data_IF_376308290120
#
_entry.id   IF_376308290120
#
_cell.length_a   1.000
_cell.length_b   1.000
_cell.length_c   1.000
_cell.angle_alpha   90.00
_cell.angle_beta   90.00
_cell.angle_gamma   90.00
#
_symmetry.space_group_name_H-M   'P 1'
#
loop_
_entity.id
_entity.type
_entity.pdbx_description
1 polymer ?
#
# COMPACT_ATOMS: atom_id res chain seq x y z
N UNK A 1 64.61 40.48 -48.01
CA UNK A 1 63.00 40.21 -48.28
C UNK A 1 64.03 38.71 -48.47
N UNK A 2 63.59 37.55 -47.79
CA UNK A 2 64.27 35.96 -48.26
C UNK A 2 63.43 35.35 -49.11
N UNK A 3 63.72 35.11 -49.72
CA UNK A 3 62.72 33.97 -51.26
C UNK A 3 63.03 32.42 -50.40
N UNK A 4 62.11 32.08 -49.81
CA UNK A 4 61.99 30.70 -49.67
C UNK A 4 62.17 30.12 -50.92
N UNK A 5 62.91 29.03 -50.84
CA UNK A 5 63.22 27.95 -52.07
C UNK A 5 61.63 27.34 -52.11
N UNK A 6 61.95 26.58 -53.22
CA UNK A 6 60.42 25.82 -54.13
C UNK A 6 60.44 24.53 -52.80
N UNK A 7 61.16 24.22 -51.69
CA UNK A 7 61.35 22.50 -51.00
C UNK A 7 60.51 23.38 -49.69
N UNK A 8 60.58 25.32 -49.58
CA UNK A 8 59.98 25.49 -48.33
C UNK A 8 58.05 25.64 -48.61
N UNK A 9 58.09 26.29 -50.34
CA UNK A 9 57.06 26.50 -50.09
C UNK A 9 56.04 24.79 -50.19
N UNK A 10 56.57 24.03 -51.02
CA UNK A 10 55.70 22.19 -50.98
C UNK A 10 55.53 22.20 -49.11
N UNK A 11 56.90 21.99 -48.74
CA UNK A 11 56.41 22.14 -47.03
C UNK A 11 55.64 22.53 -46.47
N UNK A 12 55.30 23.53 -47.03
CA UNK A 12 54.22 25.09 -46.23
C UNK A 12 53.02 24.68 -46.99
N UNK A 13 52.93 23.94 -48.55
CA UNK A 13 51.34 23.59 -48.67
C UNK A 13 50.71 22.84 -48.16
N UNK A 14 52.01 21.45 -47.85
CA UNK A 14 52.17 20.25 -47.11
C UNK A 14 50.83 20.53 -45.42
N UNK A 15 51.82 21.38 -44.90
CA UNK A 15 51.15 21.65 -43.43
C UNK A 15 49.92 22.37 -44.00
N UNK A 16 50.01 23.44 -44.65
CA UNK A 16 48.55 23.88 -44.74
C UNK A 16 47.21 23.18 -45.26
N UNK A 17 47.65 22.16 -46.15
CA UNK A 17 46.75 20.73 -46.76
C UNK A 17 46.10 19.85 -45.29
N UNK A 18 47.64 20.24 -44.13
CA UNK A 18 47.11 18.80 -43.13
C UNK A 18 46.24 19.66 -42.29
N UNK A 19 46.33 21.21 -42.16
CA UNK A 19 45.46 21.63 -41.19
C UNK A 19 44.21 21.78 -41.92
N UNK A 20 44.04 22.29 -42.61
CA UNK A 20 42.88 22.08 -43.72
C UNK A 20 42.05 20.82 -43.36
N UNK A 21 42.76 19.65 -43.48
CA UNK A 21 41.67 18.38 -43.33
C UNK A 21 41.37 18.15 -42.46
N UNK A 22 42.66 19.04 -41.54
CA UNK A 22 42.09 18.66 -39.56
C UNK A 22 41.13 19.82 -39.27
N UNK A 23 40.83 20.81 -40.02
CA UNK A 23 39.87 21.72 -39.57
C UNK A 23 38.21 21.31 -40.56
N UNK A 24 38.29 20.36 -41.24
CA UNK A 24 37.68 20.02 -41.91
C UNK A 24 36.74 18.82 -41.28
N UNK A 25 37.51 17.73 -40.53
CA UNK A 25 37.49 16.70 -40.08
C UNK A 25 37.06 17.52 -38.50
N UNK A 26 37.30 18.56 -37.96
CA UNK A 26 36.41 18.81 -36.74
C UNK A 26 35.39 19.41 -37.06
N UNK A 27 35.15 20.16 -38.12
CA UNK A 27 33.67 20.89 -38.10
C UNK A 27 32.85 19.91 -38.74
N UNK A 28 32.93 18.54 -39.20
CA UNK A 28 32.29 17.76 -39.67
C UNK A 28 31.69 16.46 -38.09
N UNK A 29 32.92 16.75 -37.25
CA UNK A 29 32.47 16.49 -35.77
C UNK A 29 31.50 17.24 -34.88
N UNK A 30 31.88 17.89 -35.26
CA UNK A 30 31.28 19.46 -34.47
C UNK A 30 29.55 20.07 -35.06
N UNK A 31 29.78 19.59 -36.61
CA UNK A 31 28.12 19.00 -36.89
C UNK A 31 27.97 18.12 -36.44
N UNK A 32 28.35 16.94 -36.66
CA UNK A 32 27.74 15.78 -36.15
C UNK A 32 26.96 15.47 -34.81
N UNK A 33 28.12 16.34 -33.80
CA UNK A 33 27.49 16.42 -32.28
C UNK A 33 26.41 17.71 -32.00
N UNK A 34 26.53 18.62 -32.95
CA UNK A 34 25.41 19.62 -32.69
C UNK A 34 24.22 19.85 -33.20
N UNK A 35 24.18 18.09 -34.46
CA UNK A 35 23.39 18.32 -35.33
C UNK A 35 22.32 16.77 -35.36
N UNK A 36 23.12 16.20 -35.17
CA UNK A 36 22.74 14.23 -35.45
C UNK A 36 22.98 13.90 -33.62
N UNK A 37 24.19 14.43 -33.07
CA UNK A 37 23.72 13.22 -31.57
C UNK A 37 22.99 14.56 -30.70
N UNK A 38 23.00 15.68 -31.09
CA UNK A 38 22.48 17.08 -30.50
C UNK A 38 21.25 16.54 -29.01
N UNK A 39 20.18 15.84 -29.61
CA UNK A 39 19.22 15.32 -28.72
C UNK A 39 19.85 14.15 -28.20
N UNK A 40 20.44 13.02 -28.36
CA UNK A 40 20.89 12.08 -27.49
C UNK A 40 21.81 12.73 -26.13
N UNK A 41 22.39 13.79 -26.36
CA UNK A 41 23.20 13.76 -25.65
C UNK A 41 22.47 15.16 -24.08
N UNK A 42 21.70 15.95 -25.06
CA UNK A 42 20.80 16.94 -24.59
C UNK A 42 19.91 16.07 -23.26
N UNK A 43 19.48 15.16 -23.58
CA UNK A 43 18.47 13.77 -22.78
C UNK A 43 19.64 13.50 -21.59
N UNK A 44 20.98 13.48 -22.17
CA UNK A 44 22.12 12.29 -21.22
C UNK A 44 22.17 12.99 -20.15
N UNK A 45 22.66 14.67 -20.62
CA UNK A 45 22.74 15.96 -19.88
C UNK A 45 21.73 16.28 -19.22
N UNK A 46 20.49 16.06 -19.52
CA UNK A 46 19.33 16.26 -18.38
C UNK A 46 19.02 15.39 -17.29
N UNK A 47 19.46 14.07 -17.72
CA UNK A 47 19.16 13.16 -16.76
C UNK A 47 20.16 13.14 -15.77
N UNK A 48 21.13 13.88 -16.32
CA UNK A 48 22.51 14.18 -14.84
C UNK A 48 22.40 15.31 -14.09
N UNK A 49 21.83 15.74 -14.51
CA UNK A 49 21.31 17.83 -14.41
C UNK A 49 19.46 17.55 -13.22
N UNK A 50 18.87 16.70 -13.10
CA UNK A 50 17.98 16.70 -13.08
C UNK A 50 17.66 15.32 -11.98
N UNK A 51 16.94 15.67 -10.77
CA UNK A 51 16.33 14.40 -9.82
C UNK A 51 15.07 14.74 -9.91
N UNK A 52 14.35 13.51 -10.01
CA UNK A 52 12.74 13.31 -9.94
C UNK A 52 12.57 12.76 -8.65
N UNK A 53 11.94 13.50 -7.89
CA UNK A 53 11.11 13.05 -6.71
C UNK A 53 9.48 12.83 -6.72
N UNK A 54 9.52 11.69 -6.29
CA UNK A 54 7.63 11.56 -6.22
C UNK A 54 7.12 11.97 -4.70
N UNK A 55 6.06 12.78 -4.91
CA UNK A 55 5.02 13.42 -3.88
C UNK A 55 3.88 11.92 -4.03
N UNK A 56 4.28 11.23 -2.60
CA UNK A 56 3.13 10.25 -2.51
C UNK A 56 2.00 11.14 -2.11
N UNK A 57 0.47 11.04 -2.43
CA UNK A 57 -0.33 11.40 -2.15
C UNK A 57 -1.19 10.57 -0.74
N UNK A 58 -1.99 11.48 0.37
CA UNK A 58 -2.38 10.57 1.10
C UNK A 58 -3.49 9.99 0.67
N UNK A 59 -3.52 8.46 0.68
CA UNK A 59 -4.52 7.77 0.99
C UNK A 59 -5.54 7.83 2.05
N UNK A 60 -6.91 8.50 1.05
CA UNK A 60 -8.14 8.24 1.80
C UNK A 60 -8.61 7.39 2.90
N UNK A 61 -9.73 8.15 3.88
CA UNK A 61 -10.00 7.78 4.90
C UNK A 61 -11.08 6.81 4.68
N UNK A 62 -11.53 5.33 5.80
CA UNK A 62 -12.41 4.94 5.12
C UNK A 62 -13.52 5.44 6.92
N UNK A 63 -14.81 5.61 6.71
CA UNK A 63 -15.06 5.96 8.06
C UNK A 63 -16.27 5.11 7.74
N UNK A 64 -17.46 4.60 9.06
CA UNK A 64 -18.90 4.23 9.80
C UNK A 64 -19.71 4.81 8.94
N UNK A 65 -20.95 4.60 8.89
CA UNK A 65 -21.94 5.88 8.38
C UNK A 65 -22.10 7.41 9.53
N UNK A 66 -21.95 7.29 10.72
CA UNK A 66 -21.82 8.06 11.94
C UNK A 66 -20.34 9.07 11.55
N UNK A 67 -19.92 8.97 10.71
CA UNK A 67 -18.19 9.47 10.47
C UNK A 67 -16.77 9.06 11.27
N UNK A 68 -17.01 7.76 11.83
CA UNK A 68 -16.32 7.23 13.04
C UNK A 68 -15.22 6.52 11.89
N UNK A 69 -14.02 6.73 12.20
CA UNK A 69 -12.85 6.71 11.21
C UNK A 69 -12.36 4.81 11.41
N UNK A 70 -12.37 4.31 10.22
CA UNK A 70 -12.19 2.52 10.08
C UNK A 70 -11.13 2.49 9.87
N UNK A 71 -10.36 3.36 8.82
CA UNK A 71 -9.05 3.25 8.20
C UNK A 71 -8.38 4.59 8.24
N UNK A 72 -7.29 4.75 8.40
CA UNK A 72 -6.65 6.03 8.32
C UNK A 72 -5.26 6.31 7.52
N UNK A 73 -4.61 7.23 6.69
CA UNK A 73 -3.25 7.09 6.81
C UNK A 73 -2.54 7.80 7.93
N UNK A 74 -1.65 7.75 8.24
CA UNK A 74 -0.84 8.40 9.21
C UNK A 74 0.50 8.41 9.22
N UNK A 75 1.06 9.55 9.44
CA UNK A 75 2.19 9.64 8.72
C UNK A 75 3.57 8.94 9.79
N UNK A 76 4.07 8.13 9.05
CA UNK A 76 5.12 7.04 9.41
C UNK A 76 6.85 7.62 8.85
N UNK A 77 7.86 7.14 9.61
CA UNK A 77 9.28 7.43 9.38
C UNK A 77 10.25 6.28 8.44
N UNK A 78 10.53 6.05 7.69
CA UNK A 78 11.71 5.25 6.62
C UNK A 78 13.01 5.61 7.49
N UNK A 79 13.64 4.61 8.23
CA UNK A 79 15.02 4.95 8.97
C UNK A 79 15.81 4.12 7.64
N UNK A 80 16.58 5.37 7.06
CA UNK A 80 17.44 4.66 5.94
C UNK A 80 19.28 5.38 6.94
N UNK A 81 19.93 4.20 6.04
CA UNK A 81 21.60 4.88 5.91
C UNK A 81 21.99 5.03 4.93
N UNK A 82 23.25 5.49 4.85
CA UNK A 82 24.55 5.37 3.99
C UNK A 82 25.57 4.24 4.34
N UNK A 83 25.67 3.23 4.15
CA UNK A 83 26.74 2.45 4.96
C UNK A 83 28.36 3.09 4.16
N UNK A 84 28.32 3.75 3.15
CA UNK A 84 29.84 4.37 2.85
C UNK A 84 29.90 5.38 3.97
N UNK A 85 29.15 6.28 4.91
CA UNK A 85 29.12 7.62 5.63
C UNK A 85 29.52 6.70 6.99
N UNK A 86 28.67 5.58 7.25
CA UNK A 86 29.09 4.77 8.80
C UNK A 86 30.05 4.16 9.29
N UNK A 87 30.72 5.20 10.23
CA UNK A 87 32.02 4.90 10.60
C UNK A 87 32.29 3.51 11.45
N UNK A 88 31.47 3.59 12.39
CA UNK A 88 31.29 2.33 13.30
C UNK A 88 30.00 1.31 13.09
N UNK A 89 29.95 0.27 12.36
CA UNK A 89 28.61 -0.14 12.45
C UNK A 89 28.25 -0.82 13.48
N UNK A 90 28.95 -1.21 14.31
CA UNK A 90 28.90 -1.68 15.95
C UNK A 90 28.16 -0.58 16.69
N UNK A 91 28.68 0.75 16.94
CA UNK A 91 28.48 1.86 18.16
C UNK A 91 27.11 2.23 17.07
N UNK A 92 26.84 2.17 15.91
CA UNK A 92 25.51 2.50 15.15
C UNK A 92 24.78 1.85 15.54
N UNK A 93 24.50 0.41 15.42
CA UNK A 93 24.03 -0.77 15.17
C UNK A 93 23.48 -0.31 17.00
N UNK A 94 24.37 -0.59 18.20
CA UNK A 94 24.17 -0.08 19.48
C UNK A 94 23.14 0.64 19.73
N UNK A 95 23.26 1.71 19.16
CA UNK A 95 22.89 3.23 19.34
C UNK A 95 21.13 2.78 18.97
N UNK A 96 21.13 2.73 18.05
CA UNK A 96 19.58 2.83 17.22
C UNK A 96 18.90 1.13 17.29
N UNK A 97 19.27 0.38 17.76
CA UNK A 97 18.62 -1.18 18.22
C UNK A 97 17.48 -1.29 18.94
N UNK A 98 17.75 -0.60 20.11
CA UNK A 98 16.68 -0.19 21.27
C UNK A 98 15.82 0.43 21.00
N UNK A 99 15.64 1.71 20.14
CA UNK A 99 15.12 2.59 19.68
C UNK A 99 14.05 2.17 18.29
N UNK A 100 14.50 1.11 17.75
CA UNK A 100 14.24 0.41 16.24
C UNK A 100 13.10 -0.73 16.88
N UNK A 101 13.82 -1.27 18.07
CA UNK A 101 13.37 -2.58 18.43
C UNK A 101 14.03 -3.72 17.38
N UNK A 102 14.88 -3.69 17.30
CA UNK A 102 15.67 -4.84 16.49
C UNK A 102 17.32 -5.00 17.03
N UNK A 103 17.25 -6.56 16.34
CA UNK A 103 18.70 -6.98 17.06
C UNK A 103 19.90 -6.26 16.10
N UNK A 104 20.91 -6.14 17.19
CA UNK A 104 22.07 -5.37 16.93
C UNK A 104 22.69 -5.81 16.00
N UNK A 105 23.05 -7.22 15.32
CA UNK A 105 23.51 -7.56 14.69
C UNK A 105 22.76 -8.01 13.45
N UNK A 106 21.07 -7.31 13.30
CA UNK A 106 20.74 -7.60 11.41
C UNK A 106 21.36 -6.03 11.10
N UNK A 107 20.79 -4.82 12.04
CA UNK A 107 21.41 -3.49 12.12
C UNK A 107 22.92 -3.43 11.24
N UNK A 108 23.81 -4.43 12.10
CA UNK A 108 25.06 -4.52 11.37
C UNK A 108 25.61 -5.04 10.55
N UNK A 109 24.50 -6.04 9.96
CA UNK A 109 24.71 -6.70 8.37
C UNK A 109 24.39 -5.83 7.29
N UNK A 110 22.89 -5.08 7.79
CA UNK A 110 22.64 -3.94 6.89
C UNK A 110 23.29 -3.24 6.42
N UNK A 111 24.22 -2.41 7.67
CA UNK A 111 24.96 -1.73 6.86
C UNK A 111 26.58 -1.90 6.73
N UNK A 112 26.95 -2.82 6.97
CA UNK A 112 28.52 -3.71 6.44
C UNK A 112 28.38 -3.81 5.03
N UNK A 113 27.69 -3.17 4.14
CA UNK A 113 27.78 -3.28 2.57
C UNK A 113 27.93 -1.87 2.23
N UNK A 114 29.28 -1.64 2.30
CA UNK A 114 29.87 -0.16 1.51
C UNK A 114 29.34 -0.38 0.44
N UNK A 115 29.64 -1.20 -0.62
CA UNK A 115 28.81 -1.05 -1.82
C UNK A 115 28.19 -0.42 -2.74
N UNK A 116 27.18 -0.80 -1.46
CA UNK A 116 25.89 -0.07 -1.32
C UNK A 116 25.60 1.69 -1.40
N UNK A 117 24.86 2.60 -1.95
CA UNK A 117 24.72 3.61 -1.73
C UNK A 117 23.71 4.00 -0.63
N UNK A 118 22.72 3.28 -0.61
CA UNK A 118 21.68 3.37 0.59
C UNK A 118 20.93 1.81 0.93
N UNK A 119 20.73 1.74 2.43
CA UNK A 119 20.09 0.70 2.70
C UNK A 119 18.83 1.43 3.70
N UNK A 120 17.73 0.84 3.65
CA UNK A 120 16.63 0.72 4.45
C UNK A 120 16.99 0.15 5.47
N UNK A 121 16.60 1.00 6.93
CA UNK A 121 17.12 0.00 8.71
C UNK A 121 15.64 -0.67 8.61
N UNK A 122 14.93 0.30 8.74
CA UNK A 122 13.40 0.09 9.22
C UNK A 122 12.29 1.19 8.36
N UNK A 123 11.30 0.26 8.59
CA UNK A 123 10.12 1.26 7.56
C UNK A 123 9.32 0.81 8.45
N UNK A 124 8.45 2.18 8.24
CA UNK A 124 6.81 2.55 8.90
C UNK A 124 6.98 2.36 11.00
N UNK A 125 8.29 3.37 11.32
CA UNK A 125 8.75 3.93 12.09
C UNK A 125 7.19 4.80 13.03
N UNK A 126 6.94 4.88 13.89
CA UNK A 126 5.75 5.57 14.73
C UNK A 126 6.71 6.91 14.87
N UNK A 127 5.40 8.43 14.58
CA UNK A 127 6.08 9.15 15.29
C UNK A 127 7.01 9.34 16.31
N UNK A 128 6.93 8.80 17.60
CA UNK A 128 7.25 8.53 18.50
C UNK A 128 8.92 8.29 18.44
N UNK A 129 8.53 7.09 17.76
CA UNK A 129 10.29 6.27 17.22
C UNK A 129 11.04 7.13 16.57
N UNK A 130 10.56 7.95 15.43
CA UNK A 130 10.95 8.74 14.64
C UNK A 130 12.10 10.32 15.51
N UNK A 131 10.82 10.52 16.45
CA UNK A 131 11.21 11.49 17.32
C UNK A 131 12.48 11.97 18.02
N UNK A 132 12.73 10.35 18.62
CA UNK A 132 13.69 9.63 19.42
C UNK A 132 15.09 10.01 18.22
N UNK A 133 14.61 9.06 17.35
CA UNK A 133 16.05 9.15 16.37
C UNK A 133 16.35 10.41 16.24
N UNK A 134 15.53 11.69 15.64
CA UNK A 134 16.13 12.60 15.18
C UNK A 134 16.92 13.48 16.24
N UNK A 135 16.19 13.18 17.84
CA UNK A 135 17.10 13.63 18.94
C UNK A 135 18.32 13.06 19.41
N UNK A 136 18.17 11.96 19.16
CA UNK A 136 20.16 10.84 18.73
C UNK A 136 20.86 11.84 18.16
N UNK A 137 20.24 11.75 16.67
CA UNK A 137 20.65 12.56 15.80
C UNK A 137 21.79 13.94 15.69
N UNK A 138 20.87 14.43 16.31
CA UNK A 138 21.27 16.05 17.06
C UNK A 138 22.41 16.54 18.43
N UNK A 139 22.19 15.33 18.84
CA UNK A 139 22.99 15.17 20.29
C UNK A 139 24.25 14.71 19.32
N UNK A 140 24.45 13.74 18.70
CA UNK A 140 25.44 12.75 17.86
C UNK A 140 25.97 13.98 17.44
N UNK A 141 25.61 15.13 16.34
CA UNK A 141 26.15 16.24 15.96
C UNK A 141 26.58 17.43 16.76
N UNK A 142 25.60 17.30 17.51
CA UNK A 142 26.32 18.35 18.77
C UNK A 142 27.70 18.15 19.79
N UNK A 143 27.46 16.89 19.36
CA UNK A 143 28.70 16.14 20.84
C UNK A 143 29.82 16.30 19.87
N UNK A 144 30.00 15.52 18.31
CA UNK A 144 30.94 15.21 17.76
C UNK A 144 31.44 13.40 17.20
N UNK A 145 30.55 13.24 18.22
CA UNK A 145 30.77 11.61 18.03
C UNK A 145 30.85 11.14 16.73
N UNK A 146 29.85 11.88 15.86
CA UNK A 146 29.55 10.78 14.61
C UNK A 146 28.93 9.95 14.59
N UNK A 147 28.43 8.83 15.20
CA UNK A 147 28.28 7.78 15.49
C UNK A 147 27.21 6.90 14.51
N UNK A 148 26.80 8.39 14.38
CA UNK A 148 25.11 7.90 13.65
C UNK A 148 25.00 8.90 12.06
N UNK A 149 26.56 9.49 11.78
CA UNK A 149 26.98 9.21 10.24
C UNK A 149 26.44 8.76 9.28
N UNK A 150 25.75 9.54 8.36
CA UNK A 150 24.93 8.56 7.59
C UNK A 150 23.54 7.76 7.48
N UNK A 151 22.78 8.42 8.99
CA UNK A 151 21.62 7.60 8.91
C UNK A 151 20.55 8.91 8.65
N UNK A 152 19.23 8.63 8.14
CA UNK A 152 18.49 10.02 7.46
C UNK A 152 16.94 8.94 7.70
N UNK A 153 16.17 10.05 7.91
CA UNK A 153 15.17 9.53 8.11
C UNK A 153 13.74 10.43 7.10
N UNK A 154 13.49 9.66 6.49
CA UNK A 154 12.12 10.00 5.37
C UNK A 154 11.02 9.70 6.00
N UNK A 155 9.95 10.61 5.63
CA UNK A 155 8.88 10.73 5.61
C UNK A 155 7.78 9.51 5.07
N UNK A 156 6.82 9.14 5.77
CA UNK A 156 6.43 8.11 4.64
C UNK A 156 4.69 7.99 5.41
N UNK A 157 3.94 7.55 4.53
CA UNK A 157 2.65 7.25 5.25
C UNK A 157 2.18 5.42 5.60
N UNK A 158 1.67 5.70 6.56
CA UNK A 158 1.11 3.98 7.25
C UNK A 158 -0.09 3.92 7.31
N UNK A 159 -0.96 2.92 6.84
CA UNK A 159 -2.42 2.93 6.79
C UNK A 159 -2.38 2.07 8.33
N UNK A 160 -3.05 2.83 9.28
CA UNK A 160 -3.85 2.95 10.43
C UNK A 160 -4.88 2.27 10.94
N UNK A 161 -5.64 1.15 11.49
CA UNK A 161 -6.89 1.40 11.64
C UNK A 161 -7.04 1.09 12.71
N UNK A 162 -7.71 2.50 13.48
CA UNK A 162 -7.78 2.81 14.85
C UNK A 162 -8.75 1.51 15.64
N UNK A 163 -9.60 0.51 15.24
CA UNK A 163 -10.24 -0.47 16.16
C UNK A 163 -9.65 -1.45 15.85
N UNK A 164 -8.29 -2.07 15.09
CA UNK A 164 -7.16 -3.28 15.11
C UNK A 164 -8.46 -4.48 14.31
N UNK A 165 -8.35 -5.49 15.20
CA UNK A 165 -9.27 -6.39 14.18
C UNK A 165 -11.19 -5.87 14.44
N UNK A 166 -11.50 -4.96 14.05
CA UNK A 166 -12.89 -4.57 13.33
C UNK A 166 -12.82 -4.48 11.91
N UNK A 167 -14.36 -5.71 11.48
CA UNK A 167 -14.69 -5.27 10.55
C UNK A 167 -13.93 -5.94 9.20
N UNK A 168 -12.54 -7.26 9.82
CA UNK A 168 -11.43 -7.07 9.24
C UNK A 168 -11.72 -7.84 7.81
N UNK A 169 -12.37 -8.66 7.04
CA UNK A 169 -12.47 -8.86 6.16
C UNK A 169 -13.37 -8.22 5.03
N UNK A 170 -14.23 -7.13 5.89
CA UNK A 170 -14.44 -6.15 4.69
C UNK A 170 -13.91 -4.91 4.77
N UNK A 171 -13.36 -4.39 5.41
CA UNK A 171 -11.85 -3.20 5.20
C UNK A 171 -10.85 -3.84 4.76
N UNK A 172 -10.01 -5.02 4.96
CA UNK A 172 -8.99 -5.53 4.13
C UNK A 172 -7.75 -4.98 4.51
N UNK A 173 -6.40 -5.19 4.11
CA UNK A 173 -5.41 -4.98 4.57
C UNK A 173 -4.77 -4.05 3.07
N UNK A 174 -3.66 -3.13 3.15
CA UNK A 174 -2.77 -2.53 2.03
C UNK A 174 -1.38 -3.33 2.20
N UNK A 175 -0.61 -3.42 1.09
CA UNK A 175 0.62 -3.54 1.66
C UNK A 175 1.75 -2.60 2.13
N UNK A 176 2.70 -2.72 2.44
CA UNK A 176 3.80 -1.72 3.35
C UNK A 176 3.89 -0.64 2.25
N UNK A 177 3.47 -0.72 1.07
CA UNK A 177 3.71 0.43 -0.16
C UNK A 177 2.25 0.81 -0.11
N UNK A 178 1.46 1.15 0.73
CA UNK A 178 -0.25 1.13 0.59
C UNK A 178 -0.47 0.67 -0.40
N UNK A 179 -0.50 -0.10 -1.13
CA UNK A 179 -1.64 -0.33 -2.31
C UNK A 179 -2.29 -1.77 -1.44
N UNK A 180 -3.71 -1.54 -1.78
CA UNK A 180 -4.69 -2.66 -1.53
C UNK A 180 -4.77 -4.02 -1.60
N UNK A 181 -4.76 -5.19 -0.85
CA UNK A 181 -4.67 -6.58 -0.93
C UNK A 181 -5.60 -7.47 -1.17
N UNK A 182 -6.85 -6.36 -0.02
CA UNK A 182 -7.93 -7.46 0.01
C UNK A 182 -9.35 -6.58 0.36
N UNK A 183 -10.36 -6.92 0.67
CA UNK A 183 -11.14 -6.21 1.09
C UNK A 183 -11.40 -5.14 0.60
N UNK A 184 -12.41 -3.80 1.00
CA UNK A 184 -12.77 -2.58 0.20
C UNK A 184 -11.12 -1.87 -0.33
N UNK A 185 -10.19 -2.13 0.72
CA UNK A 185 -8.71 -1.70 0.78
C UNK A 185 -8.27 -1.52 -0.91
N UNK A 186 -8.43 -3.15 -1.62
CA UNK A 186 -8.22 -3.61 -2.61
C UNK A 186 -9.71 -3.23 -3.83
N UNK A 187 -10.76 -3.34 -3.31
CA UNK A 187 -11.88 -3.05 -4.04
C UNK A 187 -11.78 -1.62 -4.55
N UNK A 188 -11.47 -0.67 -3.87
CA UNK A 188 -11.44 0.77 -3.83
C UNK A 188 -10.59 1.57 -4.23
N UNK A 189 -9.17 0.73 -4.24
CA UNK A 189 -7.43 1.09 -4.38
C UNK A 189 -7.54 2.52 -5.67
N UNK A 190 -7.86 2.38 -6.38
CA UNK A 190 -7.42 3.15 -7.37
C UNK A 190 -8.72 4.75 -6.92
N UNK A 191 -9.38 4.46 -6.13
CA UNK A 191 -10.28 5.48 -5.33
C UNK A 191 -9.62 6.54 -4.18
N UNK A 192 -9.12 5.49 -3.48
CA UNK A 192 -8.17 5.67 -2.41
C UNK A 192 -7.15 5.83 -2.48
N UNK A 193 -6.36 5.72 -3.17
CA UNK A 193 -4.97 5.87 -3.60
C UNK A 193 -4.54 7.28 -3.60
N UNK A 194 -5.17 7.96 -4.68
CA UNK A 194 -5.19 9.46 -4.80
C UNK A 194 -3.93 9.02 -6.59
N UNK A 195 -3.30 10.20 -6.36
CA UNK A 195 -2.76 10.31 -7.69
C UNK A 195 -1.11 10.94 -7.53
N UNK A 196 -0.37 10.53 -7.06
CA UNK A 196 1.15 10.81 -7.38
C UNK A 196 1.50 12.30 -8.20
N UNK A 197 2.60 13.17 -7.16
CA UNK A 197 2.98 14.36 -7.70
C UNK A 197 4.53 13.95 -7.82
N UNK A 198 5.09 14.65 -8.68
CA UNK A 198 7.05 15.14 -8.64
C UNK A 198 7.49 16.69 -8.89
N UNK A 199 8.17 16.24 -8.28
CA UNK A 199 9.40 16.86 -7.84
C UNK A 199 10.41 16.94 -8.82
N UNK A 200 10.63 18.10 -10.07
CA UNK A 200 11.90 17.85 -11.18
C UNK A 200 12.88 19.41 -10.50
N UNK A 201 13.98 18.54 -9.93
CA UNK A 201 14.72 19.72 -9.68
C UNK A 201 16.09 19.50 -10.39
N UNK A 202 17.13 20.79 -10.14
CA UNK A 202 17.97 20.41 -10.92
C UNK A 202 19.26 19.97 -9.87
N UNK A 203 19.75 19.44 -9.85
CA UNK A 203 20.96 19.05 -9.31
C UNK A 203 22.50 18.66 -9.69
N UNK A 204 23.17 19.29 -8.70
CA UNK A 204 25.38 19.31 -9.25
C UNK A 204 25.42 17.90 -9.20
N UNK A 205 26.74 17.84 -9.87
CA UNK A 205 27.42 16.73 -9.82
C UNK A 205 27.40 16.08 -8.53
N UNK A 206 27.43 16.26 -7.25
CA UNK A 206 27.03 15.64 -6.25
C UNK A 206 26.05 15.17 -5.59
N UNK A 207 24.69 15.20 -6.64
CA UNK A 207 23.73 15.07 -6.21
C UNK A 207 22.65 16.68 -4.90
N UNK A 208 23.27 17.51 -5.10
CA UNK A 208 23.14 18.74 -3.96
C UNK A 208 21.89 19.60 -4.81
N UNK A 209 20.89 19.99 -4.05
CA UNK A 209 20.31 20.76 -5.18
C UNK A 209 20.84 22.08 -5.44
N UNK A 210 20.49 22.85 -6.92
CA UNK A 210 20.96 23.89 -7.30
C UNK A 210 20.30 25.05 -7.03
N UNK A 211 20.70 26.26 -5.60
CA UNK A 211 19.62 27.15 -5.05
C UNK A 211 18.85 27.86 -6.45
N UNK A 212 19.54 28.35 -7.36
CA UNK A 212 18.80 28.61 -8.69
C UNK A 212 18.48 27.91 -9.78
N UNK A 213 18.34 27.02 -9.56
CA UNK A 213 18.13 25.77 -10.81
C UNK A 213 16.69 25.85 -10.96
N UNK A 214 16.14 25.28 -12.25
CA UNK A 214 15.01 25.25 -12.51
C UNK A 214 14.17 24.15 -11.69
N UNK A 215 12.95 24.22 -10.98
CA UNK A 215 12.38 23.38 -9.95
C UNK A 215 10.66 23.30 -11.03
N UNK A 216 10.33 22.21 -11.37
CA UNK A 216 8.98 22.21 -11.61
C UNK A 216 8.15 21.29 -10.28
N UNK A 217 6.93 21.51 -9.79
CA UNK A 217 6.02 20.71 -8.87
C UNK A 217 4.98 20.13 -9.72
N UNK A 218 4.84 19.28 -9.58
CA UNK A 218 2.92 18.45 -9.62
C UNK A 218 2.79 18.10 -8.39
N UNK A 219 1.64 18.91 -7.83
CA UNK A 219 1.31 18.64 -6.11
C UNK A 219 0.48 16.85 -6.50
N UNK A 220 0.57 16.23 -5.98
CA UNK A 220 -0.20 15.20 -5.70
C UNK A 220 -1.41 15.60 -5.00
N UNK A 221 -2.39 14.49 -5.89
CA UNK A 221 -3.56 14.56 -5.41
C UNK A 221 -4.00 13.59 -4.79
N UNK A 222 -4.47 13.93 -3.52
CA UNK A 222 -4.70 12.86 -2.46
C UNK A 222 -6.27 12.00 -2.42
N UNK A 223 -5.92 10.92 -2.20
CA UNK A 223 -7.22 9.52 -2.17
C UNK A 223 -8.54 10.28 -1.75
N UNK A 224 -9.80 9.73 -2.56
CA UNK A 224 -10.95 9.98 -1.96
C UNK A 224 -11.31 9.26 -0.87
N UNK A 225 -12.23 9.90 0.01
CA UNK A 225 -12.69 9.27 1.27
C UNK A 225 -13.60 8.45 1.30
N UNK A 226 -14.19 7.45 1.80
CA UNK A 226 -15.46 6.49 1.35
C UNK A 226 -16.20 6.19 3.20
N UNK A 227 -17.02 6.48 2.75
CA UNK A 227 -18.16 6.48 3.90
C UNK A 227 -19.09 5.33 3.64
N UNK A 228 -19.33 4.18 4.69
CA UNK A 228 -19.81 2.93 4.76
C UNK A 228 -21.25 2.94 5.40
N UNK A 229 -21.95 2.06 5.36
CA UNK A 229 -23.18 1.96 5.53
C UNK A 229 -23.57 1.17 6.73
N UNK A 230 -22.00 0.66 7.43
CA UNK A 230 -21.50 0.52 8.70
C UNK A 230 -21.90 1.26 9.43
N UNK A 231 -22.09 0.41 10.55
CA UNK A 231 -22.87 1.23 12.01
C UNK A 231 -21.78 0.61 12.70
N UNK A 232 -20.59 1.41 12.99
CA UNK A 232 -19.31 0.99 14.37
C UNK A 232 -19.82 0.20 15.41
N UNK A 233 -21.19 0.56 16.30
CA UNK A 233 -21.82 0.35 17.63
C UNK A 233 -22.60 -0.88 16.90
N UNK A 234 -23.42 -1.07 16.15
CA UNK A 234 -23.80 -2.71 15.40
C UNK A 234 -23.02 -3.76 15.06
N UNK A 235 -21.48 -3.34 14.53
CA UNK A 235 -20.30 -4.03 14.04
C UNK A 235 -19.62 -4.44 15.50
N UNK A 236 -19.74 -3.51 16.37
CA UNK A 236 -18.94 -3.47 17.68
C UNK A 236 -19.70 -5.13 18.96
N UNK A 237 -21.09 -4.98 18.33
CA UNK A 237 -22.26 -5.74 19.02
C UNK A 237 -22.02 -7.16 18.57
N UNK A 238 -22.04 -7.20 17.20
CA UNK A 238 -21.95 -8.70 16.06
C UNK A 238 -20.68 -8.95 16.56
N UNK A 239 -19.75 -8.70 16.41
CA UNK A 239 -18.11 -9.30 16.84
C UNK A 239 -18.16 -9.70 18.05
N UNK A 240 -18.65 -9.08 19.24
CA UNK A 240 -18.48 -9.45 20.51
C UNK A 240 -19.51 -10.95 20.33
N UNK A 241 -20.79 -10.92 19.95
CA UNK A 241 -21.29 -11.99 20.07
C UNK A 241 -21.11 -13.15 19.15
N UNK A 242 -20.68 -12.73 18.19
CA UNK A 242 -19.93 -13.67 17.46
C UNK A 242 -18.20 -13.95 18.26
N UNK A 243 -17.51 -13.75 18.46
CA UNK A 243 -16.78 -13.89 19.46
C UNK A 243 -17.37 -15.33 20.62
N UNK A 244 -17.97 -14.71 21.44
CA UNK A 244 -18.60 -15.33 22.61
C UNK A 244 -19.23 -16.94 21.66
N UNK A 245 -20.17 -16.72 20.98
CA UNK A 245 -20.77 -17.89 19.92
C UNK A 245 -19.52 -18.87 19.77
N UNK A 246 -18.29 -18.50 19.31
CA UNK A 246 -17.61 -19.12 18.90
C UNK A 246 -16.41 -19.76 19.82
N UNK A 247 -16.63 -19.39 20.87
CA UNK A 247 -15.95 -19.70 22.38
C UNK A 247 -17.07 -20.76 22.48
N UNK A 248 -18.33 -20.45 22.96
CA UNK A 248 -19.30 -21.11 23.80
C UNK A 248 -19.38 -22.93 22.45
N UNK A 249 -19.48 -22.55 21.79
CA UNK A 249 -19.88 -23.63 20.87
C UNK A 249 -18.61 -24.41 20.00
N UNK A 250 -17.08 -24.14 20.24
CA UNK A 250 -16.40 -24.67 19.99
C UNK A 250 -16.45 -24.66 18.40
N UNK A 251 -17.17 -23.03 17.58
CA UNK A 251 -17.12 -23.74 16.63
C UNK A 251 -15.63 -23.19 15.65
N UNK A 252 -15.52 -24.11 14.73
CA UNK A 252 -14.34 -23.41 13.67
C UNK A 252 -14.14 -22.11 12.62
N UNK A 253 -15.99 -21.63 12.71
CA UNK A 253 -16.15 -20.26 12.15
C UNK A 253 -17.26 -19.45 12.64
N UNK A 254 -17.61 -18.58 13.05
CA UNK A 254 -19.17 -17.66 12.93
C UNK A 254 -19.17 -17.04 11.25
N UNK A 255 -20.25 -16.13 11.37
CA UNK A 255 -20.73 -15.28 10.46
C UNK A 255 -21.64 -14.83 10.91
N UNK A 256 -21.94 -13.24 10.65
CA UNK A 256 -22.67 -12.43 10.95
C UNK A 256 -22.80 -11.19 9.88
N UNK A 257 -24.34 -11.08 9.41
CA UNK A 257 -24.67 -9.87 8.73
C UNK A 257 -25.67 -9.72 9.09
N UNK A 258 -25.75 -8.32 9.14
CA UNK A 258 -26.84 -7.24 9.97
C UNK A 258 -27.46 -6.03 8.90
N UNK A 259 -28.50 -6.34 8.20
CA UNK A 259 -29.01 -5.80 7.31
C UNK A 259 -30.85 -5.06 7.29
N UNK A 260 -30.62 -3.72 7.07
CA UNK A 260 -31.53 -2.98 6.98
C UNK A 260 -32.44 -3.39 6.04
N UNK A 261 -33.65 -4.09 6.16
CA UNK A 261 -34.87 -4.20 5.56
C UNK A 261 -35.38 -3.94 4.66
N UNK A 262 -35.40 -2.56 4.93
CA UNK A 262 -36.03 -1.51 3.88
C UNK A 262 -35.34 -0.99 2.87
N UNK A 263 -33.78 -0.77 2.91
CA UNK A 263 -33.16 -0.23 2.39
C UNK A 263 -31.42 -1.06 1.12
N UNK A 264 -31.92 -2.04 2.14
CA UNK A 264 -30.46 -3.31 1.95
C UNK A 264 -29.41 -2.66 2.09
N UNK A 265 -29.18 -1.82 3.08
CA UNK A 265 -27.75 -1.05 3.68
C UNK A 265 -27.49 -2.69 4.64
N UNK A 266 -25.96 -2.74 4.70
CA UNK A 266 -25.13 -3.52 5.47
C UNK A 266 -24.66 -2.45 6.89
N UNK A 267 -25.43 -2.98 7.91
CA UNK A 267 -24.97 -2.04 8.98
C UNK A 267 -23.39 -2.84 10.31
N UNK A 268 -23.66 -3.74 10.05
CA UNK A 268 -22.64 -4.56 10.18
C UNK A 268 -22.35 -6.04 9.41
N UNK A 269 -20.58 -6.64 9.14
CA UNK A 269 -20.33 -7.67 8.34
C UNK A 269 -19.38 -8.13 9.76
N UNK A 270 -19.93 -9.64 9.88
CA UNK A 270 -18.42 -10.18 10.53
C UNK A 270 -18.29 -11.46 10.04
N UNK A 271 -17.02 -12.03 10.25
CA UNK A 271 -16.49 -13.33 10.03
C UNK A 271 -15.28 -13.29 10.86
N UNK A 272 -15.53 -14.82 11.92
CA UNK A 272 -14.27 -15.27 12.62
C UNK A 272 -13.94 -16.83 12.08
N UNK A 273 -12.13 -16.67 11.78
CA UNK A 273 -11.67 -15.95 13.18
C UNK A 273 -11.45 -14.78 11.57
N UNK A 274 -10.63 -13.90 12.77
CA UNK A 274 -10.37 -12.62 12.28
C UNK A 274 -8.90 -12.00 12.92
N UNK A 275 -8.04 -11.04 12.33
CA UNK A 275 -6.94 -10.86 12.84
C UNK A 275 -6.64 -9.17 12.99
N UNK A 276 -5.68 -8.55 13.43
CA UNK A 276 -4.97 -7.02 13.71
C UNK A 276 -4.81 -7.05 12.21
N UNK A 277 -5.68 -6.09 11.83
CA UNK A 277 -5.05 -5.62 10.72
C UNK A 277 -4.11 -4.07 10.93
N UNK A 278 -3.67 -3.58 12.19
CA UNK A 278 -2.16 -3.20 12.39
C UNK A 278 -1.07 -4.34 12.31
N UNK A 279 -1.57 -5.70 13.39
CA UNK A 279 -0.65 -6.55 12.73
C UNK A 279 -0.96 -7.67 12.06
N UNK A 280 -1.36 -7.98 10.80
CA UNK A 280 -1.17 -9.03 10.26
C UNK A 280 -0.43 -10.10 10.26
N UNK A 281 -0.50 -11.54 10.28
CA UNK A 281 0.57 -12.56 10.33
C UNK A 281 0.75 -13.07 8.96
N UNK A 282 2.04 -12.41 8.72
CA UNK A 282 2.24 -11.48 7.28
C UNK A 282 3.75 -12.80 7.13
N UNK A 283 4.30 -13.66 8.40
CA UNK A 283 4.96 -14.48 8.00
C UNK A 283 4.24 -15.78 7.16
N UNK A 284 3.46 -15.85 7.64
CA UNK A 284 2.32 -17.09 7.62
C UNK A 284 1.60 -16.31 6.07
N UNK A 285 1.80 -16.39 5.12
CA UNK A 285 1.01 -16.19 3.63
C UNK A 285 -0.59 -17.65 3.50
N UNK A 286 -0.21 -18.30 3.95
CA UNK A 286 -1.54 -19.13 3.93
C UNK A 286 -2.45 -18.99 5.25
N UNK A 287 -2.19 -19.18 6.00
CA UNK A 287 -3.18 -18.90 7.45
C UNK A 287 -3.59 -17.52 6.73
N UNK A 288 -2.74 -16.03 6.72
CA UNK A 288 -3.05 -14.89 6.36
C UNK A 288 -4.22 -14.84 4.74
N UNK A 289 -3.94 -15.51 3.61
CA UNK A 289 -4.55 -15.52 2.20
C UNK A 289 -6.53 -16.16 3.02
N UNK A 290 -6.37 -17.16 3.85
CA UNK A 290 -7.70 -17.88 4.49
C UNK A 290 -8.54 -16.39 5.38
N UNK A 291 -7.82 -16.03 6.32
CA UNK A 291 -8.07 -15.28 6.82
C UNK A 291 -8.89 -13.79 6.33
N UNK A 292 -8.11 -13.48 5.06
CA UNK A 292 -8.26 -12.02 4.26
C UNK A 292 -9.29 -12.56 3.77
N UNK A 293 -9.85 -13.88 3.64
CA UNK A 293 -11.21 -14.06 2.92
C UNK A 293 -12.77 -13.52 3.68
N UNK A 294 -13.24 -12.95 2.81
CA UNK A 294 -15.14 -12.35 3.29
C UNK A 294 -15.92 -13.89 2.91
N UNK A 295 -15.96 -14.48 3.78
CA UNK A 295 -16.64 -15.85 3.64
C UNK A 295 -18.13 -15.54 4.01
N UNK A 296 -18.54 -14.62 4.20
CA UNK A 296 -20.00 -14.03 4.50
C UNK A 296 -20.63 -13.83 2.65
N UNK A 297 -19.85 -13.63 1.91
CA UNK A 297 -19.93 -13.29 1.08
C UNK A 297 -19.47 -14.27 -0.35
N UNK A 298 -18.85 -14.64 0.03
CA UNK A 298 -17.66 -15.98 -0.84
C UNK A 298 -17.93 -17.28 -0.60
N UNK A 299 -18.63 -17.65 0.21
CA UNK A 299 -18.64 -19.13 0.42
C UNK A 299 -20.47 -19.64 0.41
N UNK A 300 -20.54 -20.98 -0.07
CA UNK A 300 -21.69 -21.44 -0.63
C UNK A 300 -22.25 -22.26 0.79
N UNK A 301 -22.97 -22.44 1.52
CA UNK A 301 -23.73 -22.98 2.44
C UNK A 301 -24.84 -23.49 2.03
N UNK A 302 -25.50 -25.02 2.86
CA UNK A 302 -26.59 -25.20 3.09
C UNK A 302 -27.70 -24.86 3.51
N UNK A 303 -28.23 -24.09 3.54
CA UNK A 303 -29.32 -22.73 4.04
C UNK A 303 -30.31 -23.88 4.93
N UNK A 304 -30.97 -24.63 4.57
CA UNK A 304 -31.43 -25.58 5.81
C UNK A 304 -33.17 -24.69 5.58
N UNK A 305 -33.53 -24.93 6.49
CA UNK A 305 -34.88 -24.31 6.68
C UNK A 305 -35.24 -22.84 6.72
N UNK A 306 -34.20 -22.12 6.88
CA UNK A 306 -33.48 -20.69 6.46
C UNK A 306 -34.31 -20.45 5.16
N UNK A 307 -33.88 -21.04 3.54
CA UNK A 307 -34.65 -20.85 2.82
C UNK A 307 -35.89 -20.90 2.70
N UNK A 308 -36.97 -21.32 3.55
CA UNK A 308 -38.32 -21.30 3.22
C UNK A 308 -38.71 -19.82 3.32
N UNK A 309 -37.88 -18.82 3.78
CA UNK A 309 -38.07 -17.32 3.77
C UNK A 309 -38.52 -17.16 2.60
N UNK A 310 -37.40 -17.21 1.53
CA UNK A 310 -36.88 -17.03 0.20
C UNK A 310 -38.38 -17.68 -1.01
N UNK A 311 -38.76 -19.21 -0.29
CA UNK A 311 -39.85 -19.79 -1.20
C UNK A 311 -41.35 -18.96 -0.70
N UNK A 312 -40.83 -18.53 0.59
CA UNK A 312 -42.57 -18.19 0.60
C UNK A 312 -42.47 -16.65 0.27
N UNK A 313 -41.70 -15.73 -0.17
CA UNK A 313 -41.36 -14.36 -0.71
C UNK A 313 -41.54 -14.53 -2.38
N UNK A 314 -41.23 -15.57 -2.72
CA UNK A 314 -41.52 -15.81 -4.16
C UNK A 314 -43.20 -16.23 -4.40
N UNK A 315 -43.61 -17.31 -3.53
CA UNK A 315 -44.88 -17.78 -3.97
C UNK A 315 -45.26 -16.76 -3.79
N UNK A 316 -45.38 -15.50 -2.27
CA UNK A 316 -46.64 -14.40 -2.41
C UNK A 316 -46.06 -13.36 -3.75
N UNK A 317 -45.06 -12.81 -3.98
CA UNK A 317 -44.68 -12.25 -5.13
C UNK A 317 -44.92 -13.10 -6.41
N UNK A 318 -45.20 -14.18 -6.85
CA UNK A 318 -46.19 -14.67 -7.57
C UNK A 318 -47.23 -15.20 -8.13
N UNK A 319 -47.78 -14.64 -6.69
CA UNK A 319 -49.35 -14.18 -6.29
C UNK A 319 -50.09 -15.95 -6.31
N UNK A 320 -49.10 -17.05 -6.24
CA UNK A 320 -49.69 -18.14 -6.02
C UNK A 320 -49.82 -18.83 -5.03
N UNK A 321 -49.76 -17.93 -3.62
CA UNK A 321 -50.54 -18.08 -2.26
C UNK A 321 -50.56 -16.16 -1.38
N UNK A 322 -51.26 -16.78 -0.66
CA UNK A 322 -51.32 -15.35 0.08
C UNK A 322 -51.06 -15.80 1.89
N UNK A 323 -50.92 -14.36 2.46
CA UNK A 323 -51.16 -14.36 3.76
C UNK A 323 -51.82 -15.13 5.03
N UNK A 324 -52.84 -15.52 4.19
CA UNK A 324 -54.32 -15.96 5.05
C UNK A 324 -54.53 -17.45 4.49
N UNK A 325 -53.48 -17.94 3.45
CA UNK A 325 -54.08 -19.13 2.95
C UNK A 325 -53.93 -19.82 3.92
N UNK A 326 -54.53 -21.23 4.41
CA UNK A 326 -54.72 -22.45 5.05
C UNK A 326 -53.89 -22.91 4.45
N UNK A 327 -53.41 -23.96 5.48
CA UNK A 327 -52.83 -25.83 4.93
C UNK A 327 -52.72 -26.34 5.38
N UNK A 328 -52.96 -27.71 5.62
CA UNK A 328 -53.12 -28.78 6.06
C UNK A 328 -51.94 -30.23 6.20
N UNK A 329 -50.88 -29.99 7.56
CA UNK A 329 -49.66 -31.23 7.04
C UNK A 329 -50.46 -32.58 7.56
N UNK A 330 -50.50 -33.29 6.60
CA UNK A 330 -50.74 -34.50 6.83
C UNK A 330 -49.52 -35.42 7.39
N UNK A 331 -48.25 -34.68 7.45
CA UNK A 331 -47.17 -35.45 8.22
C UNK A 331 -45.98 -35.93 7.00
N UNK A 332 -46.49 -35.75 5.46
CA UNK A 332 -46.36 -36.32 4.12
C UNK A 332 -46.59 -35.69 3.12
N UNK A 333 -45.70 -35.29 2.12
CA UNK A 333 -46.45 -35.04 0.77
C UNK A 333 -45.60 -35.97 -0.19
N UNK A 334 -45.98 -36.31 -1.00
CA UNK A 334 -45.62 -37.14 -2.35
C UNK A 334 -45.07 -35.93 -3.85
N UNK A 335 -44.20 -35.82 -3.96
CA UNK A 335 -43.30 -34.63 -5.06
C UNK A 335 -42.55 -35.37 -6.05
N UNK A 336 -43.14 -35.45 -7.08
CA UNK A 336 -41.88 -35.98 -8.56
C UNK A 336 -42.06 -37.47 -7.95
N UNK A 337 -42.75 -38.30 -7.53
CA UNK A 337 -42.77 -39.73 -7.04
C UNK A 337 -41.73 -40.24 -5.68
N UNK A 338 -41.33 -39.08 -5.34
CA UNK A 338 -40.89 -39.44 -3.92
C UNK A 338 -41.66 -39.17 -2.52
N UNK A 339 -41.53 -39.24 -1.62
CA UNK A 339 -42.43 -38.89 0.02
C UNK A 339 -41.33 -38.07 0.56
N UNK A 340 -41.50 -36.62 0.86
CA UNK A 340 -41.35 -35.89 1.76
C UNK A 340 -42.23 -36.37 3.20
N UNK A 341 -41.19 -36.06 4.34
CA UNK A 341 -41.74 -36.73 5.79
C UNK A 341 -41.74 -35.43 6.27
N UNK A 342 -42.25 -34.79 7.00
CA UNK A 342 -42.48 -33.80 8.23
C UNK A 342 -41.45 -34.18 8.95
N UNK A 343 -40.70 -33.68 9.55
CA UNK A 343 -39.35 -33.88 10.81
C UNK A 343 -40.19 -34.35 11.95
N UNK A 344 -41.24 -33.95 12.18
CA UNK A 344 -42.55 -33.64 13.84
C UNK A 344 -43.59 -34.36 13.10
N UNK A 345 -44.26 -34.43 14.19
CA UNK A 345 -45.43 -35.14 13.88
C UNK A 345 -46.49 -34.27 12.72
N UNK A 346 -47.85 -34.85 12.62
CA UNK A 346 -48.52 -33.96 11.64
C UNK A 346 -49.14 -32.79 12.49
N UNK A 347 -49.07 -31.48 12.21
CA UNK A 347 -49.45 -30.46 12.68
C UNK A 347 -51.01 -30.28 12.46
N UNK A 348 -51.62 -30.99 11.23
CA UNK A 348 -53.14 -30.98 10.74
C UNK A 348 -53.06 -29.21 9.99
N UNK A 349 -54.17 -28.50 10.35
CA UNK A 349 -54.18 -27.06 10.01
C UNK A 349 -53.53 -25.98 10.89
N UNK A 350 -53.02 -25.59 9.33
CA UNK A 350 -52.37 -24.56 9.84
C UNK A 350 -52.52 -22.88 9.33
N UNK A 351 -52.39 -22.24 9.55
CA UNK A 351 -53.15 -20.78 9.01
C UNK A 351 -51.98 -19.45 8.77
#
# INVERSE_FOLDING_TARGET
MVLTGPVVRRRLAVCLAAFFVLFLVLTARLFYLQAIAAEDLQRRAQAQWTSESVVAPTRGGIYDRNGTALALSATAYTASASPRQVKDAQAFARALAPVLDMEESEIVQKVSDTSKGGVTIKRQLTREAAQQVKTMMLADEESGADVLSGLYLEEESRRYYPMGAFATQLLGLTTIDGVGQAGLESSLNDYLSGKEGSILEEIDGKGREVSYGAREYVPAVDGGSVTLTIDASIQSFAEKAAREAMAVNNAKSVRVLVMQPQTGEILALVCKPDYDLNDPPRDDVETLTELMRNTVVSDAYEPGSTFKILTAAAALDAGVTSENEGFFCSGSIYVEGGRIRCWGEPHGAET
#
